data_IF_298378905138
#
_entry.id   IF_298378905138
#
_cell.length_a   1.000
_cell.length_b   1.000
_cell.length_c   1.000
_cell.angle_alpha   90.00
_cell.angle_beta   90.00
_cell.angle_gamma   90.00
#
_symmetry.space_group_name_H-M   'P 1'
#
loop_
_entity.id
_entity.type
_entity.pdbx_description
1 polymer ?
#
# COMPACT_ATOMS: atom_id res chain seq x y z
N UNK A 1 9.95 30.40 13.11
CA UNK A 1 8.48 30.06 13.55
C UNK A 1 8.49 28.52 12.90
N UNK A 2 8.80 27.48 13.89
CA UNK A 2 8.75 26.10 13.08
C UNK A 2 7.70 25.64 13.24
N UNK A 3 7.24 24.82 11.88
CA UNK A 3 5.97 23.99 11.84
C UNK A 3 5.95 23.04 13.08
N UNK A 4 4.52 23.43 13.89
CA UNK A 4 4.19 22.34 14.62
C UNK A 4 3.45 21.84 13.96
N UNK A 5 3.75 20.53 13.24
CA UNK A 5 3.43 18.90 12.95
C UNK A 5 2.41 18.41 14.35
N UNK A 6 1.34 17.76 14.05
CA UNK A 6 0.69 17.03 15.78
C UNK A 6 1.63 16.22 15.81
N UNK A 7 2.33 16.24 17.05
CA UNK A 7 3.15 15.16 17.35
C UNK A 7 2.41 14.11 18.00
N UNK A 8 3.20 12.83 17.59
CA UNK A 8 2.69 11.58 18.17
C UNK A 8 1.62 10.84 18.12
N UNK A 9 0.11 11.89 17.99
CA UNK A 9 -0.97 11.58 18.63
C UNK A 9 -1.43 11.10 17.25
N UNK A 10 -0.89 11.45 16.14
CA UNK A 10 -1.51 11.16 14.22
C UNK A 10 -1.01 9.97 14.16
N UNK A 11 0.21 9.44 14.72
CA UNK A 11 0.73 8.01 14.23
C UNK A 11 0.39 7.15 14.62
N UNK A 12 -0.15 7.33 16.38
CA UNK A 12 -0.57 6.35 16.79
C UNK A 12 -2.47 6.05 16.56
N UNK A 13 -2.94 7.22 15.84
CA UNK A 13 -4.43 6.93 15.39
C UNK A 13 -4.19 6.20 14.36
N UNK A 14 -2.99 6.56 12.98
CA UNK A 14 -3.49 6.26 11.69
C UNK A 14 -3.17 4.19 11.67
N UNK A 15 -2.02 3.97 12.70
CA UNK A 15 -1.77 2.69 12.61
C UNK A 15 -3.24 2.12 13.75
N UNK A 16 -3.69 2.59 14.89
CA UNK A 16 -5.18 2.07 14.95
C UNK A 16 -5.92 1.98 14.40
N UNK A 17 -6.15 3.15 13.51
CA UNK A 17 -7.32 2.95 12.46
C UNK A 17 -7.05 1.94 11.56
N UNK A 18 -5.80 1.70 10.57
CA UNK A 18 -5.30 0.49 9.46
C UNK A 18 -5.57 -0.85 10.32
N UNK A 19 -5.34 -1.06 11.95
CA UNK A 19 -5.59 -2.46 12.89
C UNK A 19 -7.03 -2.49 12.80
N UNK A 20 -7.73 -1.52 13.04
CA UNK A 20 -8.88 -1.76 13.40
C UNK A 20 -9.45 -2.56 12.07
N UNK A 21 -9.08 -1.87 10.84
CA UNK A 21 -9.90 -1.80 9.38
C UNK A 21 -9.74 -3.40 8.74
N UNK A 22 -8.36 -3.90 8.79
CA UNK A 22 -7.67 -5.51 8.52
C UNK A 22 -7.40 -5.79 9.51
N UNK A 23 -7.02 -5.99 10.56
CA UNK A 23 -6.70 -6.49 11.61
C UNK A 23 -4.86 -6.33 12.13
N UNK A 24 -3.77 -6.30 12.94
CA UNK A 24 -2.75 -6.27 13.38
C UNK A 24 -1.73 -7.22 12.32
N UNK A 25 -1.76 -8.46 12.54
CA UNK A 25 -1.00 -8.94 11.58
C UNK A 25 -0.84 -8.93 10.27
N UNK A 26 -2.27 -8.35 9.72
CA UNK A 26 -2.64 -7.74 7.82
C UNK A 26 -1.83 -6.51 8.24
N UNK A 27 -2.05 -5.67 8.91
CA UNK A 27 -1.00 -4.07 9.07
C UNK A 27 0.25 -4.58 8.76
N UNK A 28 0.77 -4.98 9.78
CA UNK A 28 1.93 -5.11 9.74
C UNK A 28 3.11 -5.59 8.67
N UNK A 29 2.32 -6.48 7.99
CA UNK A 29 2.53 -7.46 6.96
C UNK A 29 2.07 -5.80 5.37
N UNK A 30 1.48 -5.39 5.13
CA UNK A 30 1.26 -4.48 4.26
C UNK A 30 2.36 -3.72 4.49
N UNK A 31 2.50 -2.56 5.84
CA UNK A 31 3.49 -2.15 5.88
C UNK A 31 4.57 -2.48 5.65
N UNK A 32 5.14 -3.50 5.95
CA UNK A 32 6.26 -3.77 5.64
C UNK A 32 6.48 -4.18 3.88
N UNK A 33 5.84 -4.78 3.46
CA UNK A 33 5.56 -4.99 2.11
C UNK A 33 5.43 -3.91 1.15
N UNK A 34 5.38 -2.68 1.34
CA UNK A 34 4.77 -1.34 1.00
C UNK A 34 5.99 -0.70 0.91
N UNK A 35 6.79 -0.63 2.06
CA UNK A 35 7.75 0.05 2.42
C UNK A 35 8.99 -0.37 2.06
N UNK A 36 9.39 -1.93 1.92
CA UNK A 36 10.27 -2.38 0.90
C UNK A 36 10.33 -1.74 -0.66
N UNK A 37 8.96 -1.98 -1.20
CA UNK A 37 9.09 -1.87 -2.48
C UNK A 37 9.13 0.01 -3.16
N UNK A 38 8.00 0.88 -1.95
CA UNK A 38 8.05 2.14 -2.09
C UNK A 38 9.58 3.41 -2.15
N UNK A 39 10.48 2.78 -1.54
CA UNK A 39 11.49 3.53 -0.82
C UNK A 39 11.71 4.37 -0.43
N UNK A 40 12.25 4.50 0.43
CA UNK A 40 11.99 6.34 1.91
C UNK A 40 13.19 7.16 1.61
N UNK A 41 12.49 8.15 1.29
CA UNK A 41 13.37 9.62 0.56
C UNK A 41 12.81 10.64 2.12
N UNK A 42 13.74 10.86 3.48
CA UNK A 42 13.03 11.41 4.20
C UNK A 42 13.32 12.95 4.14
N UNK A 43 13.45 13.82 3.09
CA UNK A 43 12.53 14.95 2.51
C UNK A 43 11.60 15.08 1.10
N UNK A 44 10.67 16.04 1.63
CA UNK A 44 10.47 16.57 -0.28
C UNK A 44 11.27 15.94 -1.23
N UNK A 45 10.93 15.97 -2.14
CA UNK A 45 11.73 15.97 -3.06
C UNK A 45 10.45 16.17 -4.71
N UNK A 46 10.25 16.52 -5.68
CA UNK A 46 9.85 16.12 -7.10
C UNK A 46 10.29 14.67 -7.86
N UNK A 47 8.80 14.34 -8.08
CA UNK A 47 8.71 12.88 -9.00
C UNK A 47 8.77 13.14 -10.55
N UNK A 48 9.22 12.26 -10.75
CA UNK A 48 9.32 12.48 -12.35
C UNK A 48 8.31 13.12 -12.84
N UNK A 49 6.73 12.78 -12.69
CA UNK A 49 6.11 13.50 -12.96
C UNK A 49 5.45 15.65 -12.48
N UNK A 50 6.29 15.70 -11.53
CA UNK A 50 6.53 17.07 -11.00
C UNK A 50 5.38 17.04 -10.32
N UNK A 51 5.12 16.38 -9.36
CA UNK A 51 4.36 16.44 -7.77
C UNK A 51 5.74 15.97 -6.92
N UNK A 52 5.30 17.14 -5.92
CA UNK A 52 5.74 17.06 -4.55
C UNK A 52 5.43 15.70 -3.87
N UNK A 53 6.53 15.33 -3.31
CA UNK A 53 6.50 13.89 -2.76
C UNK A 53 7.54 13.59 -1.39
N UNK A 54 7.32 12.99 -0.73
CA UNK A 54 8.35 12.18 0.42
C UNK A 54 7.88 11.47 1.13
N UNK A 55 8.86 10.83 2.17
CA UNK A 55 8.90 9.51 2.63
C UNK A 55 8.56 7.79 1.75
N UNK A 56 7.39 7.50 1.64
CA UNK A 56 6.98 6.77 0.95
C UNK A 56 6.40 6.85 -0.04
N UNK A 57 6.37 7.44 -0.94
CA UNK A 57 6.18 8.21 -1.99
C UNK A 57 4.60 9.22 -1.62
N UNK A 58 4.26 9.41 -0.27
CA UNK A 58 3.43 10.35 0.23
C UNK A 58 2.94 11.48 -0.86
N UNK A 59 1.79 11.90 -1.18
CA UNK A 59 1.94 13.15 -1.73
C UNK A 59 0.67 14.18 -1.03
N UNK A 60 0.72 15.22 -1.01
CA UNK A 60 -0.45 16.06 -0.33
C UNK A 60 -0.10 17.54 -0.33
N UNK A 61 -1.61 18.33 -0.15
CA UNK A 61 -1.20 19.89 0.01
C UNK A 61 -0.80 20.66 0.97
N UNK A 62 -0.37 19.57 2.34
CA UNK A 62 0.40 19.74 3.36
C UNK A 62 2.02 19.96 2.97
N UNK A 63 2.59 19.29 2.09
CA UNK A 63 3.73 18.92 1.65
C UNK A 63 4.51 20.71 1.55
N UNK A 64 5.43 21.19 2.03
CA UNK A 64 6.58 21.75 1.66
C UNK A 64 7.71 21.59 1.08
N UNK A 65 8.43 22.40 -0.07
CA UNK A 65 9.57 22.44 -0.65
C UNK A 65 10.79 22.28 0.58
N UNK A 66 11.59 21.75 0.68
CA UNK A 66 12.78 21.74 1.74
C UNK A 66 12.20 21.07 3.25
N UNK A 67 11.21 20.38 3.41
CA UNK A 67 10.60 19.59 4.38
C UNK A 67 11.81 18.49 4.60
N UNK A 68 11.67 18.14 5.92
CA UNK A 68 12.52 16.46 6.25
C UNK A 68 12.10 16.09 7.32
N UNK A 69 11.73 14.52 7.11
CA UNK A 69 10.91 13.91 8.21
C UNK A 69 11.85 12.78 8.61
N UNK A 70 11.38 12.28 9.83
CA UNK A 70 12.16 11.33 10.46
C UNK A 70 11.52 10.30 10.28
N UNK A 71 12.34 8.89 10.72
CA UNK A 71 11.59 7.68 10.23
C UNK A 71 9.97 7.56 10.64
N UNK A 72 10.00 7.60 11.82
CA UNK A 72 8.60 7.65 12.27
C UNK A 72 7.38 8.40 11.54
N UNK A 73 7.92 9.76 11.56
CA UNK A 73 6.96 11.01 10.46
C UNK A 73 6.79 10.16 9.10
N UNK A 74 7.89 9.45 8.43
CA UNK A 74 7.79 8.70 7.41
C UNK A 74 6.82 7.26 7.47
N UNK A 75 7.32 6.77 8.35
CA UNK A 75 6.11 5.56 8.74
C UNK A 75 4.51 5.77 8.97
N UNK A 76 4.02 6.95 9.82
CA UNK A 76 2.99 7.72 9.79
C UNK A 76 1.96 8.01 8.46
N UNK A 77 2.98 8.67 7.79
CA UNK A 77 2.28 9.24 6.63
C UNK A 77 2.02 7.73 5.74
N UNK A 78 2.93 7.00 5.51
CA UNK A 78 2.96 5.43 4.65
C UNK A 78 1.33 4.90 5.78
N UNK A 79 1.43 4.51 6.76
CA UNK A 79 0.06 3.92 7.90
C UNK A 79 -0.74 5.05 7.05
N UNK A 80 -0.86 6.28 6.93
CA UNK A 80 -1.79 7.26 6.38
C UNK A 80 -2.83 6.73 5.20
N UNK A 81 -1.84 6.95 4.67
CA UNK A 81 -1.88 6.20 3.02
C UNK A 81 -2.53 5.07 2.92
N UNK A 82 -2.07 4.14 3.86
CA UNK A 82 -2.90 2.86 3.45
C UNK A 82 -3.87 2.31 4.40
N UNK A 83 -4.22 3.47 5.08
CA UNK A 83 -5.94 3.56 5.95
C UNK A 83 -6.61 4.04 4.20
N UNK A 84 -6.60 5.17 3.50
CA UNK A 84 -7.09 5.03 2.32
C UNK A 84 -7.42 4.43 1.44
N UNK A 85 -6.27 3.31 1.30
CA UNK A 85 -6.57 2.33 -0.22
C UNK A 85 -7.13 1.06 0.79
N UNK A 86 -7.20 0.59 2.29
CA UNK A 86 -7.52 -0.08 2.76
C UNK A 86 -9.04 -0.12 2.77
N UNK A 87 -9.84 0.81 2.41
CA UNK A 87 -10.81 0.87 1.67
C UNK A 87 -11.54 0.23 0.21
N UNK A 88 -10.35 -0.28 -0.26
CA UNK A 88 -10.12 -0.64 -1.71
C UNK A 88 -10.61 -2.29 -1.18
N UNK A 89 -10.22 -3.29 -0.08
CA UNK A 89 -10.39 -4.52 0.16
C UNK A 89 -11.80 -4.56 0.16
N UNK A 90 -12.93 -3.38 0.62
CA UNK A 90 -14.40 -3.59 1.02
C UNK A 90 -14.64 -4.43 -0.64
N UNK A 91 -14.36 -4.14 -2.14
CA UNK A 91 -14.61 -4.41 -2.97
C UNK A 91 -14.75 -6.28 -3.56
N UNK A 92 -14.08 -6.62 -2.59
CA UNK A 92 -13.79 -8.38 -2.05
C UNK A 92 -15.23 -8.41 -0.79
N UNK A 93 -15.57 -9.24 -0.77
CA UNK A 93 -16.92 -9.67 -0.65
C UNK A 93 -16.90 -10.86 0.50
N UNK A 94 -15.46 -11.99 -0.08
CA UNK A 94 -15.58 -13.13 0.40
C UNK A 94 -14.25 -12.77 1.50
N UNK A 95 -14.64 -13.63 2.92
CA UNK A 95 -13.26 -13.37 3.71
C UNK A 95 -11.62 -13.99 3.67
N UNK A 96 -11.07 -12.94 3.60
CA UNK A 96 -9.86 -12.75 3.66
C UNK A 96 -8.64 -13.54 4.26
N UNK A 97 -7.87 -14.19 4.11
CA UNK A 97 -6.76 -14.21 5.06
C UNK A 97 -5.93 -13.12 5.69
N UNK A 98 -4.82 -13.34 6.39
CA UNK A 98 -4.24 -11.92 6.59
C UNK A 98 -3.26 -11.67 5.38
N UNK A 99 -2.61 -12.67 5.17
CA UNK A 99 -1.62 -12.80 3.80
C UNK A 99 -2.47 -12.01 2.78
N UNK A 100 -3.54 -12.59 2.93
CA UNK A 100 -4.11 -11.92 1.42
C UNK A 100 -4.65 -10.54 1.92
N UNK A 101 -5.27 -10.09 2.59
CA UNK A 101 -5.54 -8.92 2.84
C UNK A 101 -4.03 -8.30 2.82
N UNK A 102 -2.82 -8.23 3.09
CA UNK A 102 -1.72 -7.42 3.02
C UNK A 102 -1.03 -7.29 1.61
N UNK A 103 -1.45 -8.26 0.95
CA UNK A 103 -1.09 -8.83 -0.22
C UNK A 103 -2.31 -7.40 -1.63
N UNK A 104 -3.27 -8.70 -1.20
CA UNK A 104 -4.23 -6.48 -2.16
C UNK A 104 -4.58 -5.62 -1.57
N UNK A 105 -4.37 -5.61 -0.47
CA UNK A 105 -3.68 -3.82 -0.14
C UNK A 105 -2.22 -3.28 -0.62
N UNK A 106 -1.39 -3.78 -0.27
CA UNK A 106 -0.03 -3.36 -1.13
C UNK A 106 -0.15 -3.64 -2.73
N UNK A 107 -1.31 -4.46 -3.37
CA UNK A 107 -1.88 -4.35 -4.73
C UNK A 107 -2.19 -2.88 -5.13
N UNK A 108 -3.32 -2.72 -4.31
CA UNK A 108 -4.66 -1.67 -3.84
C UNK A 108 -3.29 -0.43 -4.19
N UNK A 109 -2.31 -0.48 -3.30
CA UNK A 109 -1.92 1.15 -3.11
C UNK A 109 -0.55 1.27 -4.16
N UNK A 110 -0.77 0.27 -5.13
CA UNK A 110 0.81 0.47 -5.95
C UNK A 110 -0.25 0.89 -7.20
N UNK A 111 -1.74 0.27 -7.46
CA UNK A 111 -2.21 0.37 -9.04
C UNK A 111 -3.56 1.47 -8.60
N UNK A 112 -3.88 2.13 -7.55
CA UNK A 112 -5.10 3.02 -7.07
C UNK A 112 -5.79 1.88 -6.84
N UNK A 113 -7.10 2.40 -5.93
CA UNK A 113 -8.21 1.72 -5.36
C UNK A 113 -9.22 1.42 -6.98
N UNK A 114 -9.32 2.72 -7.71
CA UNK A 114 -10.16 2.04 -9.31
C UNK A 114 -9.90 0.67 -9.47
N UNK A 115 -8.28 1.01 -10.30
CA UNK A 115 -8.05 -0.28 -10.88
C UNK A 115 -8.22 -1.66 -10.46
N UNK A 116 -8.01 -1.59 -9.01
CA UNK A 116 -8.24 -2.89 -8.21
C UNK A 116 -9.35 -3.25 -8.31
N UNK A 117 -10.20 -2.56 -7.69
CA UNK A 117 -12.13 -2.63 -7.25
C UNK A 117 -12.61 -3.15 -8.99
N UNK A 118 -11.71 -2.45 -9.91
CA UNK A 118 -12.04 -3.19 -11.44
C UNK A 118 -11.69 -4.39 -11.62
N UNK A 119 -10.73 -4.86 -11.46
CA UNK A 119 -9.60 -5.61 -11.93
C UNK A 119 -10.47 -7.28 -12.00
N UNK A 120 -9.79 -7.97 -12.65
CA UNK A 120 -10.21 -9.58 -13.19
C UNK A 120 -10.11 -10.41 -11.84
N UNK A 121 -9.04 -9.91 -11.06
CA UNK A 121 -8.50 -10.11 -9.26
C UNK A 121 -9.66 -10.12 -8.75
N UNK A 122 -10.28 -9.17 -8.39
CA UNK A 122 -11.20 -8.83 -8.11
C UNK A 122 -12.82 -9.86 -7.68
N UNK A 123 -13.03 -9.79 -9.38
CA UNK A 123 -13.91 -10.72 -9.88
C UNK A 123 -13.60 -12.01 -9.77
N UNK A 124 -12.58 -12.66 -9.39
CA UNK A 124 -12.06 -13.99 -9.49
C UNK A 124 -12.17 -14.43 -7.41
N UNK A 125 -11.78 -13.10 -7.09
CA UNK A 125 -12.08 -13.18 -5.01
C UNK A 125 -13.54 -13.41 -5.02
N UNK A 126 -14.54 -12.57 -5.63
CA UNK A 126 -15.70 -12.85 -5.31
C UNK A 126 -16.49 -13.86 -6.10
N UNK A 127 -15.64 -14.24 -6.86
CA UNK A 127 -16.56 -16.09 -7.46
C UNK A 127 -15.83 -16.86 -6.23
N UNK A 128 -14.58 -16.80 -5.50
CA UNK A 128 -14.58 -17.29 -4.31
C UNK A 128 -13.37 -18.19 -4.71
N UNK A 129 -12.40 -17.94 -6.61
CA UNK A 129 -11.60 -18.37 -6.49
C UNK A 129 -10.35 -17.66 -6.21
N UNK A 130 -10.33 -17.85 -4.91
CA UNK A 130 -8.99 -16.86 -3.80
C UNK A 130 -7.51 -17.16 -4.51
N UNK A 131 -7.49 -18.15 -5.22
CA UNK A 131 -6.08 -18.92 -5.65
C UNK A 131 -5.83 -18.16 -6.71
N UNK A 132 -6.92 -18.44 -7.98
CA UNK A 132 -7.25 -17.20 -9.17
C UNK A 132 -7.20 -15.90 -8.95
N UNK A 133 -7.21 -15.47 -7.97
CA UNK A 133 -7.03 -13.77 -7.90
C UNK A 133 -5.74 -13.63 -7.12
N UNK A 134 -5.31 -14.70 -6.29
CA UNK A 134 -3.65 -14.47 -5.76
C UNK A 134 -2.98 -14.59 -7.36
N UNK A 135 -2.98 -15.77 -8.23
CA UNK A 135 -2.15 -15.91 -9.76
C UNK A 135 -2.44 -14.59 -10.24
N UNK A 136 -3.34 -13.56 -10.44
CA UNK A 136 -3.78 -12.47 -11.13
C UNK A 136 -2.71 -11.49 -11.02
N UNK A 137 -2.29 -11.40 -9.82
CA UNK A 137 -1.17 -10.51 -9.46
C UNK A 137 -0.08 -10.53 -10.58
N UNK A 138 0.21 -11.31 -11.00
CA UNK A 138 1.71 -11.95 -11.78
C UNK A 138 1.18 -11.10 -13.39
N UNK A 139 0.18 -10.54 -13.31
CA UNK A 139 0.02 -10.09 -14.42
C UNK A 139 0.52 -8.28 -14.51
N UNK A 140 0.10 -7.57 -13.16
CA UNK A 140 0.52 -6.49 -13.20
C UNK A 140 1.67 -6.07 -13.31
N UNK A 141 2.53 -6.48 -14.05
CA UNK A 141 4.27 -6.17 -14.27
C UNK A 141 4.62 -5.21 -15.31
N UNK A 142 4.12 -4.80 -15.71
CA UNK A 142 3.83 -3.53 -16.82
C UNK A 142 3.60 -2.30 -16.99
N UNK A 143 4.21 -1.43 -17.22
CA UNK A 143 3.83 0.34 -16.95
C UNK A 143 4.62 0.78 -18.23
N UNK A 144 4.09 1.70 -19.22
CA UNK A 144 4.67 2.72 -20.25
C UNK A 144 4.70 1.64 -21.45
N UNK A 145 3.63 0.44 -20.97
CA UNK A 145 3.69 -0.43 -22.14
C UNK A 145 5.05 -1.68 -22.13
N UNK A 146 6.11 -1.16 -21.04
CA UNK A 146 7.28 -2.21 -20.93
C UNK A 146 7.00 -3.07 -19.40
N UNK A 147 8.02 -4.25 -19.36
CA UNK A 147 7.97 -5.05 -18.33
C UNK A 147 8.40 -4.46 -17.46
N UNK A 148 8.85 -3.99 -16.45
CA UNK A 148 9.02 -3.55 -14.92
C UNK A 148 10.40 -4.43 -14.26
N UNK A 149 11.21 -4.87 -14.25
CA UNK A 149 11.71 -5.72 -13.14
C UNK A 149 11.32 -5.20 -11.51
N UNK A 150 11.04 -4.21 -11.05
CA UNK A 150 10.35 -4.05 -10.10
C UNK A 150 9.64 -4.58 -9.62
N UNK A 151 8.43 -3.84 -10.88
CA UNK A 151 7.06 -4.75 -10.31
C UNK A 151 7.28 -6.13 -10.62
N UNK A 152 8.24 -6.51 -11.34
CA UNK A 152 7.68 -8.11 -11.36
C UNK A 152 8.41 -8.72 -9.60
N UNK A 153 9.08 -8.19 -9.28
CA UNK A 153 9.77 -8.80 -7.94
C UNK A 153 8.38 -8.64 -6.76
N UNK A 154 8.20 -7.00 -7.19
CA UNK A 154 6.68 -6.96 -6.39
C UNK A 154 5.90 -8.00 -6.20
N UNK A 155 4.80 -8.11 -7.46
CA UNK A 155 3.95 -9.21 -7.57
C UNK A 155 4.40 -10.52 -7.08
N UNK A 156 5.69 -10.79 -7.34
CA UNK A 156 6.05 -12.05 -6.97
C UNK A 156 5.89 -12.35 -5.55
N UNK A 157 5.78 -11.08 -4.56
CA UNK A 157 6.03 -10.99 -2.90
C UNK A 157 5.16 -11.12 -2.40
N UNK A 158 4.09 -10.09 -3.11
CA UNK A 158 2.36 -9.91 -2.72
C UNK A 158 1.48 -11.79 -3.59
N UNK A 159 1.94 -12.03 -4.07
CA UNK A 159 1.28 -13.57 -4.72
C UNK A 159 2.15 -14.24 -3.55
N UNK A 160 3.26 -14.23 -3.40
CA UNK A 160 3.63 -15.18 -1.88
C UNK A 160 2.90 -14.93 -0.40
N UNK A 161 2.65 -13.92 -0.39
CA UNK A 161 1.97 -13.52 0.92
C UNK A 161 0.67 -14.05 0.69
N UNK A 162 0.18 -13.95 -0.18
CA UNK A 162 -1.36 -13.85 -0.99
C UNK A 162 -1.68 -15.87 -1.00
N UNK A 163 -0.70 -16.45 -1.28
CA UNK A 163 -0.90 -17.80 -1.22
C UNK A 163 -0.14 -18.66 -0.05
N UNK A 164 0.16 -17.69 0.83
CA UNK A 164 1.13 -18.38 2.07
C UNK A 164 -0.18 -19.52 2.70
N UNK A 165 -1.30 -19.16 2.78
CA UNK A 165 -2.75 -19.77 3.14
C UNK A 165 -2.88 -18.87 4.72
N UNK A 166 -3.46 -19.44 5.38
CA UNK A 166 -3.79 -18.85 6.43
C UNK A 166 -2.93 -18.98 8.13
N UNK A 167 -2.15 -18.37 8.23
CA UNK A 167 -1.33 -18.66 9.78
C UNK A 167 -1.79 -18.42 10.94
#
# INVERSE_FOLDING_TARGET
>A
MRPVWPQSKGLAMSNRTLISMIGAAAAALAVSTVAIYEGKVNRTYVDPVGVLTSCYGHTGPELRKGQAFTDEQCLAQLQADLVKHAAALDCIKQPLSDGQKAAFLSFAFNVGNGAFCGSTLVRKANAGDIDGACAELSRWTYAGGKQLPGLVKRRAAERQLCEAGPT
#
